data_IF_202884113099
#
_entry.id   IF_202884113099
#
_cell.length_a   1.000
_cell.length_b   1.000
_cell.length_c   1.000
_cell.angle_alpha   90.00
_cell.angle_beta   90.00
_cell.angle_gamma   90.00
#
_symmetry.space_group_name_H-M   'P 1'
#
loop_
_entity.id
_entity.type
_entity.pdbx_description
1 polymer ?
#
# COMPACT_ATOMS: atom_id res chain seq x y z
N UNK A 1 1.93 -28.89 -24.02
CA UNK A 1 1.97 -27.92 -25.03
C UNK A 1 1.97 -26.53 -23.99
N UNK A 2 2.81 -25.50 -24.49
CA UNK A 2 3.34 -24.07 -24.25
C UNK A 2 1.76 -23.35 -24.19
N UNK A 3 1.25 -22.28 -23.57
CA UNK A 3 0.16 -21.67 -23.63
C UNK A 3 0.58 -20.57 -23.84
N UNK A 4 0.10 -20.28 -25.23
CA UNK A 4 0.22 -18.70 -25.71
C UNK A 4 -1.09 -18.35 -26.16
N UNK A 5 -1.72 -17.70 -25.04
CA UNK A 5 -3.12 -17.17 -25.29
C UNK A 5 -2.40 -15.37 -25.32
N UNK A 6 -2.73 -14.78 -25.94
CA UNK A 6 -2.15 -12.75 -26.42
C UNK A 6 -2.74 -12.19 -24.93
N UNK A 7 -1.61 -11.42 -24.46
CA UNK A 7 -1.85 -11.09 -23.02
C UNK A 7 -3.40 -10.01 -23.12
N UNK A 8 -4.32 -9.96 -22.20
CA UNK A 8 -5.15 -8.60 -21.84
C UNK A 8 -4.58 -7.62 -21.22
N UNK A 9 -4.85 -6.67 -22.24
CA UNK A 9 -4.32 -5.28 -22.05
C UNK A 9 -5.81 -4.70 -20.81
N UNK A 10 -5.52 -4.20 -19.64
CA UNK A 10 -6.19 -3.82 -19.28
C UNK A 10 -6.85 -1.99 -19.27
N UNK A 11 -7.85 -1.86 -19.22
CA UNK A 11 -7.94 -0.09 -18.84
C UNK A 11 -7.89 0.33 -17.94
N UNK A 12 -7.95 1.62 -17.47
CA UNK A 12 -7.50 2.31 -16.21
C UNK A 12 -9.05 2.22 -16.07
N UNK A 13 -8.77 1.62 -14.14
CA UNK A 13 -9.65 1.75 -13.19
C UNK A 13 -10.49 -0.13 -12.44
N UNK A 14 -11.30 0.06 -11.97
CA UNK A 14 -11.85 -0.98 -11.41
C UNK A 14 -11.98 -2.48 -11.98
N UNK A 15 -12.98 -1.97 -13.38
CA UNK A 15 -13.23 -2.79 -14.28
C UNK A 15 -12.30 -3.54 -15.07
N UNK A 16 -11.08 -3.23 -14.73
CA UNK A 16 -9.93 -4.05 -14.99
C UNK A 16 -9.49 -5.18 -14.28
N UNK A 17 -10.04 -5.34 -12.81
CA UNK A 17 -9.98 -6.21 -12.34
C UNK A 17 -11.00 -7.49 -12.25
N UNK A 18 -11.87 -6.93 -12.59
CA UNK A 18 -13.24 -7.60 -13.04
C UNK A 18 -12.68 -8.69 -14.43
N UNK A 19 -12.51 -7.76 -15.35
CA UNK A 19 -11.76 -8.29 -16.62
C UNK A 19 -10.90 -9.38 -16.57
N UNK A 20 -9.71 -8.98 -16.09
CA UNK A 20 -8.69 -10.24 -15.39
C UNK A 20 -9.12 -11.01 -15.23
N UNK A 21 -9.59 -11.09 -14.10
CA UNK A 21 -10.37 -12.29 -12.97
C UNK A 21 -11.41 -13.11 -13.85
N UNK A 22 -12.00 -12.72 -14.68
CA UNK A 22 -12.69 -13.60 -15.75
C UNK A 22 -12.23 -14.58 -16.70
N UNK A 23 -11.25 -13.24 -17.21
CA UNK A 23 -10.00 -13.71 -18.29
C UNK A 23 -9.03 -15.19 -17.84
N UNK A 24 -8.77 -15.09 -16.08
CA UNK A 24 -7.97 -16.41 -15.55
C UNK A 24 -8.47 -17.26 -15.41
N UNK A 25 -9.90 -16.94 -15.08
CA UNK A 25 -10.76 -17.85 -14.68
C UNK A 25 -10.84 -19.17 -15.95
N UNK A 26 -11.23 -18.33 -17.00
CA UNK A 26 -11.74 -18.82 -18.99
C UNK A 26 -10.23 -19.46 -19.15
N UNK A 27 -9.13 -19.22 -18.50
CA UNK A 27 -8.06 -19.25 -18.75
C UNK A 27 -7.80 -20.74 -18.15
N UNK A 28 -7.84 -21.11 -17.04
CA UNK A 28 -8.08 -22.34 -16.02
C UNK A 28 -8.99 -23.40 -16.60
N UNK A 29 -10.43 -23.13 -16.58
CA UNK A 29 -11.37 -23.93 -17.35
C UNK A 29 -10.76 -24.32 -18.93
N UNK A 30 -10.77 -23.47 -19.83
CA UNK A 30 -9.88 -23.69 -20.81
C UNK A 30 -8.68 -25.15 -21.03
N UNK A 31 -7.74 -24.68 -20.26
CA UNK A 31 -6.76 -25.82 -20.05
C UNK A 31 -6.81 -27.12 -19.34
N UNK A 32 -8.16 -27.37 -18.96
CA UNK A 32 -8.63 -28.24 -17.69
C UNK A 32 -8.11 -28.46 -16.26
N UNK A 33 -7.71 -26.95 -16.07
CA UNK A 33 -7.07 -26.92 -14.41
C UNK A 33 -8.30 -26.22 -13.57
N UNK A 34 -9.58 -26.86 -13.27
CA UNK A 34 -10.78 -26.41 -12.54
C UNK A 34 -9.92 -25.93 -10.60
N UNK A 35 -9.66 -27.61 -10.80
CA UNK A 35 -8.82 -26.95 -9.00
C UNK A 35 -8.02 -26.17 -9.30
N UNK A 36 -7.38 -24.97 -10.00
CA UNK A 36 -6.67 -23.78 -9.91
C UNK A 36 -7.64 -22.27 -9.63
N UNK A 37 -8.74 -22.63 -9.84
CA UNK A 37 -9.73 -21.43 -10.36
C UNK A 37 -9.62 -20.72 -8.90
N UNK A 38 -9.73 -21.49 -7.64
CA UNK A 38 -9.77 -20.41 -6.67
C UNK A 38 -8.75 -19.78 -6.26
N UNK A 39 -7.47 -20.13 -6.57
CA UNK A 39 -6.08 -19.42 -6.24
C UNK A 39 -6.11 -18.67 -7.25
N UNK A 40 -6.28 -19.11 -8.66
CA UNK A 40 -5.67 -18.19 -9.58
C UNK A 40 -6.69 -16.98 -9.55
N UNK A 41 -7.94 -16.88 -9.56
CA UNK A 41 -8.84 -15.53 -9.41
C UNK A 41 -8.44 -14.89 -8.19
N UNK A 42 -8.09 -15.47 -7.05
CA UNK A 42 -7.78 -14.20 -6.02
C UNK A 42 -6.28 -13.65 -6.17
N UNK A 43 -5.30 -14.49 -7.03
CA UNK A 43 -4.04 -14.13 -7.00
C UNK A 43 -3.69 -12.80 -8.13
N UNK A 44 -4.79 -13.14 -9.31
CA UNK A 44 -4.82 -12.12 -9.96
C UNK A 44 -5.53 -10.75 -9.68
N UNK A 45 -6.65 -10.97 -8.65
CA UNK A 45 -7.33 -9.92 -8.38
C UNK A 45 -6.16 -9.03 -7.17
N UNK A 46 -5.36 -9.14 -6.54
CA UNK A 46 -4.30 -8.63 -5.60
C UNK A 46 -3.22 -8.73 -6.81
N UNK A 47 -2.47 -9.12 -7.52
CA UNK A 47 -2.01 -8.65 -8.63
C UNK A 47 -2.35 -7.36 -9.11
N UNK A 48 -3.62 -7.51 -10.05
CA UNK A 48 -4.12 -6.65 -11.14
C UNK A 48 -4.64 -5.46 -9.82
N UNK A 49 -5.16 -5.54 -8.94
CA UNK A 49 -5.10 -4.64 -7.93
C UNK A 49 -3.79 -3.34 -7.76
N UNK A 50 -2.90 -4.27 -7.33
CA UNK A 50 -1.93 -3.98 -7.05
C UNK A 50 -0.75 -2.99 -8.15
N UNK A 51 -1.16 -3.73 -9.46
CA UNK A 51 -0.38 -2.88 -10.16
C UNK A 51 -1.56 -1.58 -10.18
N UNK A 52 -2.52 -1.49 -10.53
CA UNK A 52 -3.61 -0.37 -10.73
C UNK A 52 -3.32 0.17 -9.75
N UNK A 53 -3.10 0.46 -8.46
CA UNK A 53 -2.96 1.08 -7.40
C UNK A 53 -1.47 1.61 -7.35
N UNK A 54 -0.74 0.88 -7.36
CA UNK A 54 1.56 1.25 -7.36
C UNK A 54 2.20 1.56 -8.80
N UNK A 55 1.32 1.43 -9.71
CA UNK A 55 2.12 1.70 -11.35
C UNK A 55 1.48 2.29 -12.02
N UNK A 56 2.48 2.56 -12.83
CA UNK A 56 2.10 3.74 -14.18
C UNK A 56 1.64 2.63 -15.23
N UNK A 57 0.29 2.61 -16.18
CA UNK A 57 -0.16 2.16 -17.56
C UNK A 57 0.80 2.25 -18.41
N UNK A 58 1.14 1.25 -19.56
CA UNK A 58 0.23 0.11 -19.87
C UNK A 58 0.07 -0.95 -18.90
N UNK A 59 -1.19 -1.36 -17.87
CA UNK A 59 -0.94 -2.95 -17.19
C UNK A 59 -1.43 -3.96 -18.08
N UNK A 60 -1.12 -4.89 -18.15
CA UNK A 60 -1.21 -5.98 -18.91
C UNK A 60 -1.59 -7.54 -18.11
N UNK A 61 -2.32 -8.49 -18.41
CA UNK A 61 -2.55 -9.63 -17.81
C UNK A 61 -2.21 -10.92 -19.01
N UNK A 62 -1.49 -11.80 -18.60
CA UNK A 62 -1.09 -13.13 -19.41
C UNK A 62 -1.03 -14.30 -18.49
N UNK A 63 -1.05 -15.28 -19.20
CA UNK A 63 -1.24 -16.89 -18.82
C UNK A 63 0.16 -17.41 -19.95
N UNK A 64 1.51 -17.51 -18.81
CA UNK A 64 2.77 -18.75 -19.39
C UNK A 64 2.68 -19.82 -18.61
N UNK A 65 3.95 -21.00 -19.33
CA UNK A 65 3.80 -21.99 -19.01
C UNK A 65 3.17 -23.14 -19.77
N UNK A 66 2.75 -23.81 -18.63
CA UNK A 66 2.20 -25.36 -19.90
C UNK A 66 1.03 -25.40 -18.29
N UNK A 67 0.33 -26.55 -19.77
CA UNK A 67 -1.12 -26.64 -18.99
C UNK A 67 -1.14 -27.26 -17.43
N UNK A 68 0.12 -27.92 -17.28
CA UNK A 68 0.61 -29.10 -16.11
C UNK A 68 1.23 -27.46 -14.95
N UNK A 69 1.52 -26.65 -15.13
CA UNK A 69 2.44 -25.76 -14.66
C UNK A 69 1.77 -24.09 -14.89
N UNK A 70 0.70 -23.51 -14.80
CA UNK A 70 0.31 -22.69 -15.55
C UNK A 70 1.26 -21.03 -14.62
N UNK A 71 1.98 -20.40 -15.47
CA UNK A 71 2.05 -18.74 -14.43
C UNK A 71 1.47 -17.64 -14.91
N UNK A 72 0.74 -17.25 -14.46
CA UNK A 72 0.06 -15.96 -14.10
C UNK A 72 1.00 -14.71 -14.31
N UNK A 73 0.80 -14.01 -15.09
CA UNK A 73 2.06 -12.69 -15.04
C UNK A 73 1.56 -11.13 -14.88
N UNK A 74 1.24 -10.41 -14.32
CA UNK A 74 1.13 -9.15 -13.98
C UNK A 74 1.93 -7.86 -14.86
N UNK A 75 1.79 -7.55 -15.45
CA UNK A 75 3.21 -6.99 -16.55
C UNK A 75 2.44 -5.28 -16.03
N UNK A 76 3.40 -3.81 -15.14
CA UNK A 76 3.19 -2.62 -15.34
C UNK A 76 4.30 -2.09 -15.86
N UNK A 77 4.58 -0.87 -16.26
CA UNK A 77 5.55 0.25 -16.39
C UNK A 77 6.28 1.01 -15.50
N UNK A 78 6.09 0.41 -14.20
CA UNK A 78 6.93 0.61 -13.07
C UNK A 78 8.27 -0.45 -12.97
N UNK A 79 9.49 -0.26 -12.31
CA UNK A 79 10.28 -0.84 -12.14
C UNK A 79 10.26 -0.81 -10.68
N UNK A 80 9.95 -0.27 -9.55
CA UNK A 80 9.57 -0.66 -8.30
C UNK A 80 8.92 -1.80 -7.65
N UNK A 81 9.99 -2.58 -6.65
CA UNK A 81 9.77 -3.68 -6.25
C UNK A 81 8.83 -3.89 -5.56
N UNK A 82 7.55 -4.19 -5.65
CA UNK A 82 6.56 -4.67 -4.40
C UNK A 82 7.16 -5.35 -3.27
N UNK A 83 6.82 -4.88 -2.01
CA UNK A 83 7.24 -5.23 -0.86
C UNK A 83 6.97 -7.04 -0.32
N UNK A 84 8.10 -7.61 -0.72
CA UNK A 84 7.94 -9.39 -0.26
C UNK A 84 7.30 -9.53 1.08
N UNK A 85 5.89 -10.61 1.30
CA UNK A 85 5.78 -10.76 2.45
C UNK A 85 6.81 -11.51 3.24
N UNK A 86 7.10 -11.21 4.39
CA UNK A 86 7.68 -11.25 5.40
C UNK A 86 6.93 -13.27 6.13
N UNK A 87 8.18 -13.83 6.12
CA UNK A 87 8.49 -15.15 6.59
C UNK A 87 7.51 -15.83 7.49
N UNK A 88 6.91 -14.94 8.22
CA UNK A 88 6.23 -15.18 9.66
C UNK A 88 4.78 -15.28 9.86
N UNK A 89 4.09 -16.14 10.35
CA UNK A 89 3.01 -16.37 10.52
C UNK A 89 2.45 -14.78 11.41
N UNK A 90 1.73 -14.50 10.59
CA UNK A 90 1.05 -13.12 11.00
C UNK A 90 -0.41 -13.45 11.55
N UNK A 91 -0.69 -12.74 12.35
CA UNK A 91 -1.95 -12.34 13.58
C UNK A 91 -2.46 -11.61 12.28
N UNK A 92 -4.02 -11.60 11.96
CA UNK A 92 -4.87 -10.78 11.46
C UNK A 92 -4.22 -8.94 12.07
N UNK A 93 -3.86 -8.57 12.85
CA UNK A 93 -3.69 -7.69 13.61
C UNK A 93 -1.68 -7.66 13.72
N UNK A 94 -1.51 -7.71 12.93
CA UNK A 94 0.32 -7.14 13.01
C UNK A 94 0.01 -5.98 11.68
N UNK A 95 0.74 -4.69 12.38
CA UNK A 95 0.85 -3.53 11.96
C UNK A 95 1.59 -2.82 11.41
N UNK A 96 2.77 -3.40 11.11
CA UNK A 96 3.65 -3.02 9.83
C UNK A 96 3.95 -3.66 8.23
N UNK A 97 3.25 -4.58 8.00
CA UNK A 97 3.04 -5.71 7.42
C UNK A 97 1.43 -5.16 6.00
N UNK A 98 1.34 -3.74 5.92
CA UNK A 98 0.33 -3.89 5.26
C UNK A 98 0.88 -3.32 3.25
N UNK A 99 2.64 -3.07 3.63
CA UNK A 99 2.73 -3.14 2.22
C UNK A 99 3.15 -4.91 2.12
N UNK A 100 2.85 -5.62 0.82
CA UNK A 100 3.16 -7.36 0.58
C UNK A 100 2.05 -8.05 1.60
N UNK A 101 0.92 -7.39 2.19
CA UNK A 101 0.01 -8.54 1.91
C UNK A 101 -0.84 -8.91 1.02
N UNK A 102 -1.41 -8.31 0.07
CA UNK A 102 -1.96 -8.44 -0.90
C UNK A 102 -0.96 -9.75 -1.77
N UNK A 103 0.76 -9.88 -1.59
CA UNK A 103 1.67 -10.70 -2.71
C UNK A 103 1.40 -11.63 -0.98
N UNK A 104 1.58 -11.32 0.36
CA UNK A 104 0.89 -12.51 0.93
C UNK A 104 -0.21 -13.65 0.68
N UNK A 105 -1.23 -13.03 0.45
CA UNK A 105 -2.19 -13.61 -0.34
C UNK A 105 -1.70 -14.47 -1.41
N UNK A 106 -1.19 -13.75 -2.34
CA UNK A 106 -0.43 -14.44 -3.75
C UNK A 106 0.04 -15.70 -3.31
N UNK A 107 1.25 -15.42 -2.30
CA UNK A 107 1.59 -16.14 -1.84
C UNK A 107 1.59 -17.59 -1.22
N UNK A 108 0.58 -17.42 -0.17
CA UNK A 108 -0.15 -18.56 0.14
C UNK A 108 -1.08 -19.02 -0.95
N UNK A 109 -1.56 -18.72 -1.68
CA UNK A 109 -2.31 -18.88 -3.43
C UNK A 109 -1.71 -19.57 -4.46
N UNK A 110 -0.25 -19.61 -3.94
CA UNK A 110 0.89 -20.38 -5.09
C UNK A 110 1.70 -20.99 -4.67
N UNK A 111 2.06 -21.91 -5.91
CA UNK A 111 3.23 -23.28 -5.26
C UNK A 111 4.84 -22.12 -5.80
N UNK A 112 4.80 -21.38 -6.26
CA UNK A 112 5.32 -20.37 -6.41
C UNK A 112 5.44 -18.52 -7.06
N UNK A 113 6.17 -18.49 -6.75
CA UNK A 113 5.78 -16.23 -6.96
C UNK A 113 6.94 -15.50 -7.47
N UNK A 114 7.11 -15.00 -7.69
CA UNK A 114 8.04 -13.42 -7.95
C UNK A 114 7.92 -12.48 -8.53
N UNK A 115 8.64 -11.81 -8.88
CA UNK A 115 8.91 -10.66 -9.63
C UNK A 115 10.02 -10.64 -10.55
N UNK A 116 9.87 -9.97 -11.82
CA UNK A 116 10.85 -9.90 -13.17
C UNK A 116 10.90 -7.92 -13.43
N UNK A 117 12.12 -7.69 -13.43
CA UNK A 117 12.27 -6.54 -13.53
C UNK A 117 12.81 -6.44 -14.75
N UNK A 118 12.45 -5.91 -15.55
CA UNK A 118 12.78 -5.03 -17.45
C UNK A 118 13.10 -3.75 -17.40
N UNK A 119 13.70 -3.56 -18.62
CA UNK A 119 13.91 -2.35 -18.45
C UNK A 119 12.63 -1.13 -18.92
N UNK A 120 11.37 -2.34 -19.06
CA UNK A 120 10.13 -0.67 -19.43
C UNK A 120 8.82 -1.19 -18.32
N UNK A 121 9.71 -1.86 -17.61
CA UNK A 121 8.78 -2.26 -16.43
C UNK A 121 8.96 -3.07 -15.54
N UNK A 122 7.82 -3.79 -14.82
CA UNK A 122 7.95 -5.01 -14.31
C UNK A 122 6.87 -6.30 -14.15
N UNK A 123 7.40 -7.50 -14.43
CA UNK A 123 6.30 -8.75 -14.23
C UNK A 123 6.16 -9.15 -12.64
N UNK A 124 5.11 -8.72 -12.41
CA UNK A 124 5.31 -9.76 -11.31
C UNK A 124 3.85 -10.84 -11.35
N UNK A 125 4.88 -11.70 -11.02
CA UNK A 125 4.20 -13.58 -11.19
C UNK A 125 3.63 -14.78 -10.39
N UNK A 126 2.81 -15.51 -10.52
CA UNK A 126 2.42 -16.55 -9.74
C UNK A 126 2.44 -18.05 -10.26
N UNK A 127 2.70 -18.95 -10.23
CA UNK A 127 2.28 -19.95 -10.48
C UNK A 127 0.88 -20.67 -8.93
N UNK A 128 -0.50 -20.87 -9.54
CA UNK A 128 -1.71 -20.78 -8.94
C UNK A 128 -1.29 -21.88 -8.15
N UNK A 129 -1.45 -22.60 -7.09
CA UNK A 129 -1.92 -23.86 -6.24
C UNK A 129 -3.21 -24.33 -5.93
N UNK A 130 -3.72 -25.26 -5.61
CA UNK A 130 -4.77 -26.19 -5.76
C UNK A 130 -5.63 -25.53 -4.47
N UNK A 131 -4.84 -25.70 -3.76
CA UNK A 131 -5.47 -24.48 -2.37
C UNK A 131 -4.39 -23.57 -1.24
N UNK A 132 -5.17 -22.84 -0.89
CA UNK A 132 -4.54 -22.03 -0.41
C UNK A 132 -3.48 -22.48 0.89
N UNK A 133 -2.47 -22.57 0.87
CA UNK A 133 -1.09 -22.64 1.58
C UNK A 133 -1.35 -22.33 3.23
N UNK A 134 -0.76 -22.99 4.20
CA UNK A 134 -0.52 -22.39 5.46
C UNK A 134 0.15 -21.37 5.55
N UNK A 135 1.65 -21.45 5.14
CA UNK A 135 2.38 -20.84 5.37
C UNK A 135 2.71 -20.19 3.69
N UNK A 136 3.36 -19.29 3.47
CA UNK A 136 3.38 -18.55 2.39
C UNK A 136 4.72 -19.30 1.42
N UNK A 137 4.36 -19.28 0.23
CA UNK A 137 5.68 -19.51 -0.74
C UNK A 137 6.52 -18.74 -0.81
N UNK A 138 7.96 -18.63 -0.72
CA UNK A 138 8.97 -18.20 -0.83
C UNK A 138 8.76 -17.12 -2.18
N UNK A 139 8.88 -15.82 -2.43
CA UNK A 139 9.17 -15.26 -3.37
C UNK A 139 10.65 -15.15 -3.93
N UNK A 140 10.71 -14.98 -5.65
CA UNK A 140 11.95 -14.46 -6.19
C UNK A 140 11.65 -13.41 -6.99
N UNK A 141 12.80 -12.73 -6.62
CA UNK A 141 13.28 -11.60 -7.48
C UNK A 141 14.20 -11.48 -8.50
N UNK A 142 14.04 -11.21 -9.41
CA UNK A 142 15.02 -11.71 -11.08
C UNK A 142 15.47 -9.60 -11.54
N UNK A 143 16.13 -10.14 -11.81
CA UNK A 143 16.32 -8.25 -12.53
C UNK A 143 17.28 -7.55 -11.31
N UNK A 144 17.50 -6.61 -11.87
CA UNK A 144 17.82 -4.89 -10.93
C UNK A 144 17.07 -4.25 -10.97
N UNK A 145 16.86 -3.74 -9.32
CA UNK A 145 15.92 -3.09 -9.49
C UNK A 145 16.18 -1.37 -10.31
N UNK A 146 15.41 -0.89 -10.44
CA UNK A 146 15.53 0.90 -10.88
C UNK A 146 16.32 1.27 -9.62
N UNK A 147 17.98 2.02 -9.63
CA UNK A 147 18.88 2.31 -8.62
C UNK A 147 17.13 3.60 -8.02
N UNK A 148 16.93 3.70 -7.04
CA UNK A 148 16.28 4.50 -6.46
C UNK A 148 16.90 5.85 -6.56
N UNK A 149 16.43 7.10 -7.48
CA UNK A 149 17.09 7.48 -7.85
C UNK A 149 17.69 8.56 -6.60
N UNK A 150 18.93 8.62 -6.25
CA UNK A 150 18.90 9.42 -5.02
C UNK A 150 19.18 10.77 -5.72
N UNK A 151 18.31 11.47 -5.33
CA UNK A 151 17.73 12.81 -5.50
C UNK A 151 19.22 13.95 -5.40
N UNK A 152 19.67 14.13 -6.43
CA UNK A 152 20.99 14.78 -5.76
C UNK A 152 20.81 15.90 -5.35
N UNK A 153 21.08 16.07 -3.73
CA UNK A 153 21.23 17.11 -3.43
C UNK A 153 19.97 17.28 -2.37
N UNK A 154 18.79 16.62 -2.69
CA UNK A 154 17.61 17.03 -1.73
C UNK A 154 18.20 16.45 -0.18
N UNK A 155 17.90 17.84 0.92
CA UNK A 155 18.03 18.18 1.95
C UNK A 155 17.76 17.33 2.48
N UNK A 156 17.65 15.88 3.21
CA UNK A 156 17.21 14.81 3.67
C UNK A 156 17.13 15.62 5.45
N UNK A 157 15.65 15.95 5.83
CA UNK A 157 15.68 16.17 7.37
C UNK A 157 15.12 14.63 8.50
N UNK A 158 15.63 15.13 9.14
CA UNK A 158 15.74 13.77 10.01
C UNK A 158 14.71 14.22 11.14
N UNK A 159 13.26 13.65 11.60
CA UNK A 159 12.29 14.27 12.37
C UNK A 159 11.73 13.33 13.19
N UNK A 160 11.90 13.95 14.75
CA UNK A 160 11.64 12.87 15.54
C UNK A 160 10.68 13.16 16.30
N UNK A 161 9.84 11.73 16.33
CA UNK A 161 8.58 11.74 16.87
C UNK A 161 8.81 10.98 18.07
N UNK A 162 8.31 11.34 19.30
CA UNK A 162 8.50 10.79 20.44
C UNK A 162 7.01 10.08 21.26
N UNK A 163 7.27 8.97 21.61
CA UNK A 163 6.31 8.31 22.64
C UNK A 163 5.27 8.28 21.93
N UNK A 164 5.16 7.50 20.38
CA UNK A 164 3.99 7.46 19.87
C UNK A 164 3.38 6.56 20.20
N UNK A 165 2.12 6.33 20.67
CA UNK A 165 1.41 5.17 21.14
C UNK A 165 0.73 4.28 20.10
N UNK A 166 1.55 3.03 19.75
CA UNK A 166 1.48 2.43 18.71
C UNK A 166 0.18 1.92 18.72
N UNK A 167 -1.02 1.24 19.35
CA UNK A 167 -2.27 1.40 19.20
C UNK A 167 -2.97 2.50 18.17
N UNK A 168 -2.44 3.37 18.73
CA UNK A 168 -3.24 4.81 18.25
C UNK A 168 -2.92 5.12 17.09
N UNK A 169 -1.10 5.00 16.23
CA UNK A 169 -0.68 4.65 15.29
C UNK A 169 -1.18 3.44 14.57
N UNK A 170 -1.44 2.29 14.78
CA UNK A 170 -1.76 1.22 14.15
C UNK A 170 -3.39 1.78 13.20
N UNK A 171 -4.28 2.36 14.26
CA UNK A 171 -5.49 2.83 14.20
C UNK A 171 -5.52 3.75 12.79
N UNK A 172 -4.48 4.75 12.84
CA UNK A 172 -4.59 5.87 12.32
C UNK A 172 -4.40 5.10 10.64
N UNK A 173 -3.33 3.97 10.70
CA UNK A 173 -2.74 3.29 9.23
C UNK A 173 -3.91 2.93 8.87
N UNK A 174 -4.86 2.04 9.64
CA UNK A 174 -6.59 1.39 8.74
C UNK A 174 -7.10 2.46 8.55
N UNK A 175 -7.77 3.79 8.94
CA UNK A 175 -7.90 4.73 8.58
C UNK A 175 -7.57 5.35 7.71
N UNK A 176 -6.18 5.64 7.25
CA UNK A 176 -6.21 6.14 6.00
C UNK A 176 -6.10 5.28 4.63
N UNK A 177 -5.63 4.50 5.10
CA UNK A 177 -5.73 2.98 4.39
C UNK A 177 -7.27 2.87 3.77
N UNK A 178 -8.53 3.08 4.00
CA UNK A 178 -10.00 3.17 3.82
C UNK A 178 -10.43 4.41 2.75
N UNK A 179 -9.35 5.13 3.65
CA UNK A 179 -9.92 6.82 2.86
C UNK A 179 -9.13 6.64 1.73
N UNK A 180 -8.16 6.39 1.42
CA UNK A 180 -7.14 5.93 0.17
C UNK A 180 -8.21 5.44 -0.62
N UNK A 181 -8.48 4.17 -0.28
CA UNK A 181 -9.27 3.41 -0.89
C UNK A 181 -10.66 3.64 -2.01
N UNK A 182 -11.47 5.06 -1.20
CA UNK A 182 -12.49 5.37 -1.26
C UNK A 182 -11.95 6.86 -2.00
N UNK A 183 -11.18 7.33 -2.14
CA UNK A 183 -10.74 8.59 -3.04
C UNK A 183 -10.32 8.16 -4.14
N UNK A 184 -9.66 6.74 -3.83
CA UNK A 184 -8.80 6.62 -5.30
C UNK A 184 -10.12 5.70 -6.41
N UNK A 185 -11.32 5.06 -5.17
CA UNK A 185 -12.02 4.31 -6.33
C UNK A 185 -12.87 5.74 -6.82
N UNK A 186 -13.47 6.86 -5.99
CA UNK A 186 -13.82 8.09 -7.03
C UNK A 186 -13.12 8.33 -7.85
N UNK A 187 -11.45 8.52 -7.88
CA UNK A 187 -11.44 8.93 -8.91
C UNK A 187 -10.93 7.90 -10.22
N UNK A 188 -10.75 6.73 -10.00
CA UNK A 188 -11.16 5.74 -11.06
C UNK A 188 -12.56 5.59 -11.63
N UNK A 189 -13.60 5.76 -11.07
CA UNK A 189 -14.88 5.61 -11.71
C UNK A 189 -15.17 6.83 -12.44
N UNK A 190 -14.94 8.09 -12.06
CA UNK A 190 -15.04 9.15 -12.71
C UNK A 190 -14.00 10.49 -12.88
N UNK A 191 -12.68 9.58 -13.46
CA UNK A 191 -11.65 10.52 -13.94
C UNK A 191 -12.50 12.02 -14.70
N UNK A 192 -13.14 12.30 -15.32
CA UNK A 192 -13.74 13.04 -16.35
C UNK A 192 -14.24 14.02 -15.35
N UNK A 193 -14.67 13.57 -14.24
CA UNK A 193 -15.76 14.74 -13.66
C UNK A 193 -14.81 14.95 -12.21
N UNK A 194 -14.01 14.24 -11.66
CA UNK A 194 -13.49 14.75 -10.27
C UNK A 194 -11.96 14.91 -10.88
N UNK A 195 -11.62 15.30 -11.60
CA UNK A 195 -10.05 15.77 -11.36
C UNK A 195 -9.22 15.88 -10.11
N UNK A 196 -10.12 16.48 -8.96
CA UNK A 196 -9.82 16.59 -7.82
C UNK A 196 -9.23 15.38 -7.03
N UNK A 197 -9.87 14.50 -7.48
CA UNK A 197 -10.21 12.93 -6.35
C UNK A 197 -8.31 12.44 -7.39
N UNK A 198 -8.22 12.33 -8.62
CA UNK A 198 -7.02 12.07 -8.97
C UNK A 198 -5.84 12.68 -8.34
N UNK A 199 -5.84 13.94 -8.17
CA UNK A 199 -4.71 14.86 -7.58
C UNK A 199 -4.37 14.59 -6.01
N UNK A 200 -5.30 14.35 -5.51
CA UNK A 200 -5.62 13.53 -4.39
C UNK A 200 -4.53 12.76 -3.99
N UNK A 201 -5.27 11.39 -5.08
CA UNK A 201 -4.93 10.09 -5.05
C UNK A 201 -3.19 10.04 -5.18
N UNK A 202 -2.91 10.88 -6.26
CA UNK A 202 -1.23 11.12 -6.14
C UNK A 202 -0.61 11.52 -5.17
N UNK A 203 -1.10 12.46 -4.59
CA UNK A 203 -0.43 13.16 -3.79
C UNK A 203 -0.75 11.85 -2.09
N UNK A 204 -1.73 11.16 -2.30
CA UNK A 204 -1.34 10.30 -1.20
C UNK A 204 -0.89 9.33 -1.50
N UNK A 205 -0.41 8.91 -2.60
CA UNK A 205 0.67 7.81 -3.04
C UNK A 205 1.93 8.22 -2.74
N UNK A 206 2.41 9.45 -2.99
CA UNK A 206 3.63 10.21 -2.94
C UNK A 206 4.27 9.75 -1.92
N UNK A 207 3.38 11.13 -0.91
CA UNK A 207 3.03 11.15 0.53
C UNK A 207 3.78 9.55 1.42
N UNK A 208 3.22 8.40 1.24
CA UNK A 208 2.97 7.61 1.84
C UNK A 208 4.57 6.66 1.40
N UNK A 209 4.97 6.84 0.35
CA UNK A 209 6.28 6.06 -0.13
C UNK A 209 7.27 6.85 0.22
N UNK A 210 7.08 8.23 0.84
CA UNK A 210 8.21 9.05 1.14
C UNK A 210 8.65 8.91 2.83
N UNK A 211 7.41 8.80 3.11
CA UNK A 211 7.14 7.90 4.63
C UNK A 211 7.56 6.61 5.34
N UNK A 212 6.82 6.28 4.03
CA UNK A 212 7.34 4.52 4.41
C UNK A 212 9.32 4.78 4.40
N UNK A 213 10.02 4.80 3.57
CA UNK A 213 11.47 4.84 3.35
C UNK A 213 11.86 5.53 4.34
N UNK A 214 11.25 6.83 4.86
CA UNK A 214 11.68 7.93 6.19
C UNK A 214 11.43 6.55 7.47
N UNK A 215 10.53 6.37 7.88
CA UNK A 215 9.89 5.66 8.91
C UNK A 215 10.44 4.17 8.66
N UNK A 216 11.54 3.85 8.75
CA UNK A 216 12.47 2.65 8.55
C UNK A 216 11.38 1.39 9.12
N UNK A 217 11.12 0.86 8.00
CA UNK A 217 9.35 -0.19 8.93
C UNK A 217 9.90 -1.30 10.05
N UNK A 218 11.31 -1.30 9.87
CA UNK A 218 11.88 -2.26 11.51
C UNK A 218 11.56 -1.59 12.48
N UNK A 219 11.36 0.02 12.76
CA UNK A 219 11.65 0.69 14.13
C UNK A 219 10.46 0.21 14.44
N UNK A 220 9.11 0.37 14.57
CA UNK A 220 7.88 0.13 14.28
C UNK A 220 7.96 -1.26 15.15
N UNK A 221 8.62 -2.42 14.05
CA UNK A 221 8.31 -4.28 14.27
C UNK A 221 8.84 -4.51 15.54
N UNK A 222 10.13 -3.86 15.34
CA UNK A 222 10.97 -4.01 16.71
C UNK A 222 10.18 -3.67 17.71
N UNK A 223 9.82 -2.31 17.89
CA UNK A 223 8.81 -2.30 19.16
C UNK A 223 7.43 -2.71 19.21
N UNK A 224 6.94 -3.18 18.28
CA UNK A 224 5.60 -4.06 18.47
C UNK A 224 6.06 -5.94 19.01
N UNK A 225 7.22 -6.09 18.45
CA UNK A 225 7.77 -7.37 18.72
C UNK A 225 8.49 -7.41 19.68
N UNK A 226 9.04 -6.90 20.68
CA UNK A 226 8.92 -6.04 22.14
C UNK A 226 8.10 -6.69 23.20
N UNK A 227 6.66 -5.98 22.62
CA UNK A 227 5.65 -5.72 23.44
C UNK A 227 5.39 -4.89 23.91
N UNK A 228 6.22 -3.46 23.15
CA UNK A 228 5.94 -1.94 24.12
C UNK A 228 4.48 -1.59 23.55
N UNK A 229 4.38 -0.49 24.35
CA UNK A 229 2.62 0.05 24.30
C UNK A 229 2.82 1.31 23.07
N UNK A 230 4.00 1.70 23.21
CA UNK A 230 4.84 3.37 22.54
C UNK A 230 6.18 3.09 22.20
N UNK A 231 6.72 3.67 21.18
CA UNK A 231 7.95 3.63 20.38
C UNK A 231 8.40 5.46 20.07
N UNK A 232 9.40 5.78 20.31
CA UNK A 232 9.79 6.15 19.36
C UNK A 232 10.67 6.43 18.45
N UNK A 233 10.43 7.01 17.45
CA UNK A 233 10.46 7.00 15.91
C UNK A 233 11.17 8.25 15.44
N UNK A 234 12.26 7.59 13.89
CA UNK A 234 13.02 8.70 13.72
C UNK A 234 12.70 8.30 12.02
N UNK A 235 12.24 10.04 11.46
CA UNK A 235 11.94 9.49 10.08
C UNK A 235 12.67 10.74 9.21
N UNK A 236 13.16 9.90 8.26
CA UNK A 236 14.19 10.25 7.36
C UNK A 236 13.25 10.75 6.01
N UNK A 237 13.27 11.97 5.74
CA UNK A 237 12.45 12.46 4.80
C UNK A 237 13.08 14.04 3.62
N UNK A 238 12.60 13.62 2.19
CA UNK A 238 12.94 14.76 1.40
C UNK A 238 12.43 16.17 2.05
N UNK A 239 13.09 17.06 2.18
CA UNK A 239 12.65 18.51 3.03
C UNK A 239 11.23 18.91 2.11
N UNK A 240 11.23 19.02 0.78
CA UNK A 240 9.87 19.43 0.08
C UNK A 240 8.62 18.52 0.33
N UNK A 241 8.75 17.46 0.79
CA UNK A 241 7.83 16.14 1.68
C UNK A 241 7.28 16.73 2.13
N UNK A 242 8.37 16.93 3.74
CA UNK A 242 8.02 17.60 4.76
C UNK A 242 6.79 18.78 4.32
N UNK A 243 7.44 19.97 3.76
CA UNK A 243 6.55 20.85 3.16
C UNK A 243 5.26 20.63 3.07
N UNK A 244 4.81 19.14 2.16
CA UNK A 244 3.63 18.85 1.76
C UNK A 244 2.88 18.61 2.37
N UNK A 245 3.52 18.20 3.93
CA UNK A 245 2.60 17.59 5.22
C UNK A 245 1.36 18.61 5.29
N UNK A 246 1.88 20.10 5.87
CA UNK A 246 0.52 20.66 5.65
C UNK A 246 -0.80 20.81 4.98
N UNK A 247 -0.55 20.90 3.76
CA UNK A 247 -1.35 20.90 2.53
C UNK A 247 -2.37 19.67 3.03
N UNK A 248 -1.65 18.31 3.30
CA UNK A 248 -2.12 17.33 3.07
C UNK A 248 -2.94 16.93 4.74
N UNK A 249 -2.45 17.64 5.73
CA UNK A 249 -3.46 17.66 7.36
C UNK A 249 -4.79 18.41 6.35
N UNK A 250 -4.69 19.75 5.79
CA UNK A 250 -5.78 20.83 5.51
C UNK A 250 -6.88 19.61 4.26
N UNK A 251 -6.36 18.84 3.47
CA UNK A 251 -7.37 17.89 2.79
C UNK A 251 -7.24 16.66 3.53
N UNK A 252 -6.81 16.30 4.47
CA UNK A 252 -7.53 15.31 5.27
C UNK A 252 -8.73 16.11 6.20
N UNK A 253 -8.68 17.01 6.72
CA UNK A 253 -9.53 17.70 6.93
C UNK A 253 -10.84 17.73 6.44
N UNK A 254 -10.29 18.30 4.70
CA UNK A 254 -11.73 18.22 3.66
C UNK A 254 -12.64 17.20 3.48
N UNK A 255 -11.57 16.09 3.53
CA UNK A 255 -12.47 15.25 3.10
C UNK A 255 -13.28 14.67 4.53
N UNK A 256 -12.65 14.56 5.86
CA UNK A 256 -13.56 14.14 6.59
C UNK A 256 -14.80 15.39 6.75
N UNK A 257 -14.92 16.21 6.41
CA UNK A 257 -16.24 17.41 5.97
C UNK A 257 -16.94 17.32 5.04
N UNK A 258 -16.08 16.44 3.86
CA UNK A 258 -16.97 15.83 2.76
C UNK A 258 -17.63 14.67 3.07
N UNK A 259 -16.87 13.53 3.99
CA UNK A 259 -17.68 12.52 4.59
C UNK A 259 -18.84 12.65 5.57
N UNK A 260 -18.66 13.82 6.16
CA UNK A 260 -19.57 14.06 7.02
C UNK A 260 -21.04 14.96 6.56
N UNK A 261 -20.97 14.93 5.32
CA UNK A 261 -21.73 15.89 4.09
C UNK A 261 -22.62 15.20 3.81
N UNK A 262 -21.68 13.98 2.85
CA UNK A 262 -22.67 13.26 1.13
C UNK A 262 -22.23 11.37 1.33
N UNK A 263 -22.59 11.44 2.87
CA UNK A 263 -23.09 9.75 2.71
C UNK A 263 -21.41 8.63 2.34
N UNK A 264 -20.43 9.10 2.73
CA UNK A 264 -19.02 8.34 2.40
C UNK A 264 -19.36 7.14 3.37
N UNK A 265 -18.88 6.09 2.52
CA UNK A 265 -18.94 4.75 3.74
C UNK A 265 -17.77 4.52 4.90
N UNK A 266 -16.87 5.33 4.74
CA UNK A 266 -16.01 5.52 5.69
C UNK A 266 -16.28 6.03 6.59
N UNK A 267 -16.37 5.27 8.05
CA UNK A 267 -16.70 5.86 9.45
C UNK A 267 -16.13 7.10 9.71
N UNK A 268 -16.74 8.25 10.24
CA UNK A 268 -15.85 9.38 10.45
C UNK A 268 -14.88 8.89 11.44
N UNK A 269 -13.62 10.03 11.65
CA UNK A 269 -12.55 9.71 12.40
C UNK A 269 -13.34 9.79 14.35
N UNK A 270 -12.87 8.81 14.93
CA UNK A 270 -13.16 9.34 16.87
C UNK A 270 -12.44 10.58 16.88
N UNK A 271 -12.47 11.15 17.84
CA UNK A 271 -11.62 11.80 18.21
C UNK A 271 -10.76 11.50 18.67
N UNK A 272 -10.13 10.76 19.29
CA UNK A 272 -9.23 10.27 19.69
C UNK A 272 -7.80 10.00 18.42
N UNK A 273 -8.65 9.56 17.59
CA UNK A 273 -8.33 9.16 16.58
C UNK A 273 -7.62 10.80 15.48
N UNK A 274 -8.60 11.62 15.56
CA UNK A 274 -8.48 12.76 14.74
C UNK A 274 -7.21 13.55 16.03
N UNK A 275 -7.27 13.42 17.02
CA UNK A 275 -6.09 13.58 17.61
C UNK A 275 -4.60 13.26 17.86
N UNK A 276 -4.83 11.61 17.39
CA UNK A 276 -3.61 11.72 17.85
C UNK A 276 -3.05 11.80 15.99
N UNK A 277 -3.69 11.83 15.24
CA UNK A 277 -3.80 12.65 13.40
C UNK A 277 -2.64 13.73 13.66
N UNK A 278 -3.83 14.36 14.21
CA UNK A 278 -3.21 15.97 14.30
C UNK A 278 -1.48 16.11 14.94
N UNK A 279 -1.52 15.53 15.93
CA UNK A 279 -0.15 15.81 16.40
C UNK A 279 0.73 15.01 16.01
N UNK A 280 0.40 13.77 15.38
CA UNK A 280 1.57 13.04 14.94
C UNK A 280 2.38 13.73 13.00
N UNK A 281 1.29 14.21 12.61
CA UNK A 281 1.36 15.29 11.44
C UNK A 281 2.18 16.34 11.63
N UNK A 282 1.65 16.93 12.47
CA UNK A 282 2.14 18.64 13.00
C UNK A 282 3.22 18.57 13.58
N UNK A 283 3.90 17.08 13.87
CA UNK A 283 5.45 16.95 13.95
C UNK A 283 6.48 17.27 13.23
N UNK A 284 5.80 17.08 11.93
CA UNK A 284 6.68 17.04 10.69
C UNK A 284 6.77 18.45 10.11
N UNK A 285 5.49 19.10 10.49
CA UNK A 285 5.20 20.59 9.93
C UNK A 285 5.93 21.40 11.15
N UNK A 286 5.84 21.03 12.08
CA UNK A 286 7.12 22.26 13.35
C UNK A 286 8.32 21.66 13.18
N UNK A 287 8.60 20.31 13.18
CA UNK A 287 9.82 20.34 13.11
C UNK A 287 10.83 20.82 11.67
N UNK A 288 9.79 21.05 10.30
CA UNK A 288 10.38 21.01 9.14
C UNK A 288 10.88 22.62 9.16
N UNK A 289 10.07 23.56 10.08
CA UNK A 289 10.38 25.45 10.99
C UNK A 289 11.56 25.24 11.69
N UNK A 290 11.50 24.19 11.78
CA UNK A 290 12.98 24.32 13.20
C UNK A 290 12.88 23.91 14.82
N UNK A 291 11.55 23.63 15.25
CA UNK A 291 10.98 23.73 16.52
C UNK A 291 11.21 22.14 17.11
N UNK A 292 11.47 22.31 18.33
CA UNK A 292 11.70 20.97 19.05
C UNK A 292 10.95 19.83 19.16
N UNK A 293 10.61 18.45 19.06
CA UNK A 293 9.93 17.55 19.37
C UNK A 293 8.74 17.52 20.09
N UNK A 294 7.83 17.34 20.25
CA UNK A 294 7.01 17.28 21.35
C UNK A 294 6.18 16.01 21.59
N UNK A 295 6.65 15.33 22.64
CA UNK A 295 6.08 13.93 23.17
C UNK A 295 4.78 13.71 22.89
N UNK A 296 3.87 12.38 22.39
CA UNK A 296 2.73 12.60 22.91
C UNK A 296 2.03 12.93 24.11
N UNK A 297 2.79 12.28 24.83
CA UNK A 297 2.27 12.70 26.68
C UNK A 297 2.19 14.03 27.13
N UNK A 298 3.51 14.54 26.22
CA UNK A 298 3.45 16.37 26.69
C UNK A 298 2.27 17.12 25.75
N UNK A 299 2.15 16.56 24.44
CA UNK A 299 1.07 17.35 23.67
C UNK A 299 -0.22 16.96 24.32
N UNK A 300 -0.56 15.79 24.97
CA UNK A 300 -1.57 15.67 25.96
C UNK A 300 -2.43 15.89 26.90
N UNK A 301 -1.09 16.06 28.13
CA UNK A 301 -1.30 17.11 29.29
C UNK A 301 -1.97 18.74 29.09
N UNK A 302 -0.64 18.99 27.88
CA UNK A 302 -1.94 20.52 27.78
C UNK A 302 -3.00 20.73 27.39
N UNK A 303 -4.11 19.69 27.17
CA UNK A 303 -5.20 19.25 27.05
C UNK A 303 -6.34 19.06 28.20
N UNK A 304 -6.11 18.87 29.62
CA UNK A 304 -6.71 19.08 30.48
C UNK A 304 -7.35 20.82 30.59
N UNK A 305 -9.00 20.75 30.15
CA UNK A 305 -9.26 22.10 30.91
C UNK A 305 -9.11 22.28 32.50
N UNK A 306 -8.25 23.39 32.89
CA UNK A 306 -8.35 23.56 34.29
C UNK A 306 -10.00 24.11 34.37
N UNK A 307 -10.48 22.66 35.09
CA UNK A 307 -11.69 22.95 35.79
C UNK A 307 -11.43 24.49 36.65
N UNK A 308 -12.46 25.34 36.76
CA UNK A 308 -12.43 25.87 37.95
C UNK A 308 -13.79 25.38 38.59
#
# INVERSE_FOLDING_TARGET
MPLSRPALSLGPGPRGVQDARRWVVDTCHDIGRDDLVECAELGVSELVTNALLHASGPISVRVRGTREHPRVEVHDGSREVPELPVTEPLDEDDLLLTFGRGLGIVARCSDAWGVDIEEDGKTVWFAPAARPAREPAPGVVTGEPAPVPASPGVEEMRIDILGVPLRSFVEFQRHYRELRREVRLLALAHESDYPLAKDLSDLFGSLERDLRDGIGADQIEQALASGADRADLRVAMPRPTAATIGRFIELLDLADAFCREERLLSLARTADQQQFQRWFLSEFVRQERGEGPIAWQDAAVTRAPSMP
#
